data_IF_561570129931
#
_entry.id   IF_561570129931
#
_cell.length_a   1.000
_cell.length_b   1.000
_cell.length_c   1.000
_cell.angle_alpha   90.00
_cell.angle_beta   90.00
_cell.angle_gamma   90.00
#
_symmetry.space_group_name_H-M   'P 1'
#
loop_
_entity.id
_entity.type
_entity.pdbx_description
1 polymer ?
#
# COMPACT_ATOMS: atom_id res chain seq x y z
N UNK A 1 11.37 34.52 21.01
CA UNK A 1 10.54 33.24 21.21
C UNK A 1 9.51 32.65 19.83
N UNK A 2 9.73 32.45 19.04
CA UNK A 2 8.99 31.73 18.16
C UNK A 2 9.32 30.79 17.08
N UNK A 3 11.05 29.93 17.77
CA UNK A 3 11.41 28.80 17.10
C UNK A 3 10.74 27.32 17.60
N UNK A 4 9.71 27.41 18.37
CA UNK A 4 9.09 26.05 19.00
C UNK A 4 8.05 25.36 18.48
N UNK A 5 7.04 26.64 18.08
CA UNK A 5 5.73 25.89 17.31
C UNK A 5 5.79 25.31 15.94
N UNK A 6 6.97 25.96 15.49
CA UNK A 6 6.91 25.22 14.14
C UNK A 6 7.36 23.69 13.80
N UNK A 7 8.38 23.14 14.81
CA UNK A 7 9.17 21.80 15.09
C UNK A 7 8.04 20.99 15.14
N UNK A 8 7.23 21.28 16.11
CA UNK A 8 6.41 19.99 16.19
C UNK A 8 5.09 19.51 15.20
N UNK A 9 5.11 20.62 14.67
CA UNK A 9 4.09 20.50 13.17
C UNK A 9 4.52 19.95 12.38
N UNK A 10 5.93 19.82 11.91
CA UNK A 10 6.60 19.04 10.63
C UNK A 10 6.62 17.87 10.88
N UNK A 11 7.25 17.68 12.62
CA UNK A 11 7.03 15.94 13.38
C UNK A 11 6.20 15.34 13.01
N UNK A 12 4.29 15.82 13.37
CA UNK A 12 3.29 15.50 13.12
C UNK A 12 3.02 15.26 11.75
N UNK A 13 3.46 15.91 10.73
CA UNK A 13 3.57 15.57 9.34
C UNK A 13 4.15 14.41 8.99
N UNK A 14 5.36 14.46 9.54
CA UNK A 14 6.26 12.81 9.13
C UNK A 14 6.04 11.86 9.71
N UNK A 15 5.50 11.57 10.73
CA UNK A 15 4.76 10.61 11.46
C UNK A 15 3.44 10.23 10.67
N UNK A 16 2.53 11.47 10.56
CA UNK A 16 1.24 10.72 9.99
C UNK A 16 1.80 10.10 8.55
N UNK A 17 2.72 11.21 7.59
CA UNK A 17 2.63 10.04 6.43
C UNK A 17 3.49 8.62 6.57
N UNK A 18 4.23 8.57 7.86
CA UNK A 18 4.56 7.43 7.90
C UNK A 18 3.80 6.47 7.98
N UNK A 19 2.78 6.52 8.95
CA UNK A 19 1.88 5.95 9.12
C UNK A 19 0.65 5.57 7.99
N UNK A 20 0.13 6.50 7.45
CA UNK A 20 -0.23 6.36 6.04
C UNK A 20 0.61 4.95 4.81
N UNK A 21 2.07 5.43 4.54
CA UNK A 21 2.67 4.18 4.07
C UNK A 21 2.60 2.65 4.53
N UNK A 22 2.43 2.53 5.96
CA UNK A 22 2.57 1.15 6.55
C UNK A 22 0.85 0.71 6.60
N UNK A 23 0.29 1.47 6.17
CA UNK A 23 -1.40 1.29 6.13
C UNK A 23 -1.37 0.87 5.19
N UNK A 24 -0.81 1.41 4.05
CA UNK A 24 -1.22 1.28 2.55
C UNK A 24 -0.66 -0.58 2.20
N UNK A 25 0.84 -0.39 2.97
CA UNK A 25 2.11 -1.51 2.59
C UNK A 25 1.22 -2.87 3.59
N UNK A 26 0.72 -2.54 4.43
CA UNK A 26 0.03 -3.24 4.80
C UNK A 26 -1.68 -4.60 4.04
N UNK A 27 -2.33 -2.96 3.84
CA UNK A 27 -3.37 -3.30 3.05
C UNK A 27 -3.32 -4.22 1.48
N UNK A 28 -1.86 -3.62 0.87
CA UNK A 28 -1.45 -4.67 -0.33
C UNK A 28 -1.00 -6.25 0.11
N UNK A 29 -0.43 -6.27 1.46
CA UNK A 29 0.28 -7.36 1.44
C UNK A 29 -1.07 -8.64 1.91
N UNK A 30 -2.01 -7.77 2.54
CA UNK A 30 -3.29 -8.56 2.82
C UNK A 30 -4.17 -9.11 1.41
N UNK A 31 -3.92 -7.81 0.70
CA UNK A 31 -4.69 -8.23 -0.67
C UNK A 31 -3.90 -9.70 -1.51
N UNK A 32 -2.79 -9.18 -1.48
CA UNK A 32 -1.87 -10.21 -1.85
C UNK A 32 -2.24 -12.05 -1.31
N UNK A 33 -1.91 -11.68 -0.29
CA UNK A 33 -2.05 -13.07 0.75
C UNK A 33 -3.82 -13.59 0.48
N UNK A 34 -4.46 -12.55 0.23
CA UNK A 34 -6.01 -13.45 0.09
C UNK A 34 -6.07 -14.12 -1.44
N UNK A 35 -5.20 -13.29 -2.54
CA UNK A 35 -5.05 -13.98 -4.21
C UNK A 35 -4.28 -14.74 -4.30
N UNK A 36 -3.09 -15.16 -3.71
CA UNK A 36 -1.91 -15.78 -4.22
C UNK A 36 -1.51 -16.71 -2.69
N UNK A 37 -1.95 -16.64 -1.70
CA UNK A 37 -1.70 -17.14 -0.55
C UNK A 37 -0.01 -16.73 0.77
N UNK A 38 0.12 -17.29 1.34
CA UNK A 38 1.01 -16.60 2.08
C UNK A 38 2.54 -16.37 1.28
N UNK A 39 3.16 -17.43 0.20
CA UNK A 39 4.18 -16.92 -0.85
C UNK A 39 3.59 -17.07 -1.70
N UNK A 40 2.93 -15.68 -1.87
CA UNK A 40 2.14 -15.59 -3.35
C UNK A 40 2.63 -14.26 -3.48
N UNK A 41 3.95 -13.87 -3.13
CA UNK A 41 4.67 -12.68 -3.48
C UNK A 41 5.29 -12.51 -4.96
N UNK A 42 5.85 -13.54 -5.43
CA UNK A 42 6.44 -13.78 -7.30
C UNK A 42 5.65 -13.50 -7.95
N UNK A 43 4.17 -14.16 -7.14
CA UNK A 43 3.22 -14.02 -7.96
C UNK A 43 2.55 -12.74 -8.68
N UNK A 44 1.94 -11.86 -7.42
CA UNK A 44 1.66 -10.67 -7.49
C UNK A 44 2.82 -9.85 -8.26
N UNK A 45 4.29 -10.33 -7.87
CA UNK A 45 5.16 -9.02 -8.73
C UNK A 45 5.02 -9.60 -10.39
N UNK A 46 5.13 -10.50 -10.54
CA UNK A 46 4.67 -11.06 -12.04
C UNK A 46 3.31 -10.43 -12.64
N UNK A 47 2.80 -10.55 -11.46
CA UNK A 47 1.37 -9.41 -12.73
C UNK A 47 1.41 -8.19 -12.62
N UNK A 48 2.43 -8.05 -11.87
CA UNK A 48 3.01 -6.55 -11.79
C UNK A 48 3.51 -5.52 -12.67
N UNK A 49 4.56 -6.56 -12.89
CA UNK A 49 5.33 -6.97 -14.11
C UNK A 49 6.62 -6.28 -13.30
N UNK A 50 6.86 -6.80 -12.03
CA UNK A 50 7.80 -6.04 -11.19
C UNK A 50 9.52 -7.51 -10.45
N UNK A 51 9.97 -7.08 -9.97
CA UNK A 51 11.13 -8.12 -9.41
C UNK A 51 10.37 -8.41 -8.00
N UNK A 52 10.50 -9.19 -7.58
CA UNK A 52 9.41 -10.11 -6.75
C UNK A 52 10.26 -9.57 -5.82
N UNK A 53 11.69 -9.14 -5.05
CA UNK A 53 12.39 -8.15 -3.95
C UNK A 53 11.79 -6.85 -4.10
N UNK A 54 11.37 -5.77 -5.09
CA UNK A 54 11.05 -4.96 -5.01
C UNK A 54 9.43 -4.78 -4.69
N UNK A 55 8.15 -5.77 -4.85
CA UNK A 55 7.25 -5.97 -5.01
C UNK A 55 7.19 -6.15 -2.82
N UNK A 56 8.35 -6.57 -2.37
CA UNK A 56 8.36 -7.27 -1.35
C UNK A 56 8.94 -5.69 -0.29
N UNK A 57 9.53 -4.91 -0.96
CA UNK A 57 10.01 -3.32 -0.48
C UNK A 57 8.58 -2.70 -0.16
N UNK A 58 7.58 -2.60 -1.00
CA UNK A 58 6.45 -2.42 -1.05
C UNK A 58 5.03 -2.60 0.52
N UNK A 59 5.36 -3.95 0.37
CA UNK A 59 4.64 -4.29 1.63
C UNK A 59 5.51 -3.67 2.79
N UNK A 60 6.28 -3.89 3.21
CA UNK A 60 6.97 -3.14 4.24
C UNK A 60 7.21 -1.68 4.30
N UNK A 61 6.40 -1.33 3.58
CA UNK A 61 6.23 0.39 3.71
C UNK A 61 7.37 1.18 3.08
N UNK A 62 8.06 0.77 2.34
CA UNK A 62 9.15 1.83 1.51
C UNK A 62 8.34 2.43 0.33
N UNK A 63 8.34 3.43 0.16
CA UNK A 63 7.39 4.81 -0.88
C UNK A 63 6.84 3.60 -2.03
N UNK A 64 5.55 3.32 -2.58
CA UNK A 64 5.16 2.76 -3.11
C UNK A 64 4.64 4.05 -4.52
N UNK A 65 5.36 3.30 -5.83
CA UNK A 65 5.34 4.45 -6.65
C UNK A 65 4.00 4.49 -7.81
N UNK A 66 2.97 5.66 -7.78
CA UNK A 66 1.34 5.46 -8.30
C UNK A 66 1.55 5.01 -9.19
N UNK A 67 2.21 4.37 -10.02
CA UNK A 67 2.39 3.86 -11.22
C UNK A 67 1.95 2.31 -11.09
N UNK A 68 2.76 2.02 -9.63
CA UNK A 68 2.53 0.73 -9.29
C UNK A 68 0.60 0.44 -8.63
N UNK A 69 0.18 1.25 -7.84
CA UNK A 69 -1.20 1.43 -7.45
C UNK A 69 -2.07 1.04 -9.14
N UNK A 70 -1.70 1.87 -9.47
CA UNK A 70 -2.87 2.16 -11.14
C UNK A 70 -2.42 0.43 -11.68
N UNK A 71 -1.66 0.04 -11.68
CA UNK A 71 -1.56 -1.31 -12.44
C UNK A 71 -1.74 -2.47 -11.55
N UNK A 72 -1.71 -2.47 -10.41
CA UNK A 72 -2.85 -2.94 -9.23
C UNK A 72 -4.22 -2.67 -9.64
N UNK A 73 -5.01 -1.54 -9.47
CA UNK A 73 -6.31 -1.71 -9.49
C UNK A 73 -6.66 -2.07 -11.05
N UNK A 74 -5.80 -1.79 -12.45
CA UNK A 74 -5.70 -2.01 -13.24
C UNK A 74 -6.19 -3.87 -13.91
N UNK A 75 -4.94 -4.35 -13.27
CA UNK A 75 -5.01 -5.80 -13.31
C UNK A 75 -5.54 -6.55 -12.49
N UNK A 76 -6.16 -6.24 -11.31
CA UNK A 76 -6.98 -6.91 -10.62
C UNK A 76 -8.21 -6.35 -10.16
N UNK A 77 -8.78 -7.12 -9.38
CA UNK A 77 -9.97 -6.76 -8.85
C UNK A 77 -10.37 -5.94 -7.55
N UNK A 78 -9.24 -5.28 -7.18
CA UNK A 78 -8.79 -4.62 -5.86
C UNK A 78 -9.77 -3.79 -5.57
N UNK A 79 -10.32 -3.34 -5.19
CA UNK A 79 -11.04 -2.04 -4.64
C UNK A 79 -10.23 -0.39 -4.43
N UNK A 80 -9.82 0.41 -5.26
CA UNK A 80 -9.37 1.60 -4.70
C UNK A 80 -9.60 2.17 -3.48
N UNK A 81 -11.35 1.78 -3.10
CA UNK A 81 -11.64 2.43 -1.60
C UNK A 81 -11.06 2.13 -0.87
N UNK A 82 -11.02 0.37 -0.96
CA UNK A 82 -10.33 -0.18 0.66
C UNK A 82 -8.98 0.02 0.54
N UNK A 83 -8.71 0.23 -0.75
CA UNK A 83 -6.95 -0.36 -0.41
C UNK A 83 -6.32 1.56 -0.02
N UNK A 84 -6.85 2.63 -0.19
CA UNK A 84 -6.61 3.88 0.77
C UNK A 84 -7.65 3.86 1.77
N UNK A 85 -8.39 3.73 1.85
CA UNK A 85 -9.26 4.10 2.99
C UNK A 85 -9.56 3.34 4.20
N UNK A 86 -9.52 1.75 3.38
CA UNK A 86 -9.76 0.82 4.74
C UNK A 86 -11.41 -0.13 4.55
N UNK A 87 -12.18 0.94 3.59
CA UNK A 87 -13.20 0.58 4.13
C UNK A 87 -14.22 0.03 2.71
N UNK A 88 -15.05 -0.48 3.00
CA UNK A 88 -15.73 -1.62 2.25
C UNK A 88 -15.07 -2.47 1.69
N UNK A 89 -16.09 -3.40 0.59
CA UNK A 89 -15.12 -4.73 0.36
C UNK A 89 -14.04 -4.74 -0.20
N UNK A 90 -13.21 -5.40 -0.14
CA UNK A 90 -11.83 -5.46 -0.60
C UNK A 90 -11.43 -5.50 -2.06
N UNK A 91 -12.53 -6.27 -2.73
CA UNK A 91 -12.65 -6.40 -4.09
C UNK A 91 -14.08 -5.64 -4.76
N UNK A 92 -13.80 -5.16 -6.20
CA UNK A 92 -14.82 -4.44 -6.29
C UNK A 92 -16.18 -5.38 -6.98
N UNK A 93 -15.86 -6.49 -6.84
CA UNK A 93 -17.29 -7.69 -6.84
C UNK A 93 -16.89 -8.18 -5.55
N UNK A 94 -17.69 -7.71 -4.35
CA UNK A 94 -18.06 -7.96 -3.10
C UNK A 94 -19.08 -9.49 -3.43
N UNK A 95 -18.49 -10.31 -2.98
CA UNK A 95 -19.28 -11.52 -3.77
C UNK A 95 -18.83 -12.55 -2.77
#
# INVERSE_FOLDING_TARGET
MARMRTRTRTRERIASGLEARRTLAGRLREFRKAKFGDQGGPEMARLLGLPARTYYNYETGVTIPAEVLLALVDRTDVSPIWLLAGEGPMTRSGS
#
